data_IF_348247117198
#
_entry.id   IF_348247117198
#
_cell.length_a   1.000
_cell.length_b   1.000
_cell.length_c   1.000
_cell.angle_alpha   90.00
_cell.angle_beta   90.00
_cell.angle_gamma   90.00
#
_symmetry.space_group_name_H-M   'P 1'
#
loop_
_entity.id
_entity.type
_entity.pdbx_description
1 polymer ?
#
# COMPACT_ATOMS: atom_id res chain seq x y z
N UNK A 1 15.37 4.27 -10.88
CA UNK A 1 15.83 3.99 -9.87
C UNK A 1 16.03 4.80 -8.46
N UNK A 2 15.94 3.93 -7.47
CA UNK A 2 15.85 4.56 -6.09
C UNK A 2 16.35 5.82 -6.13
N UNK A 3 16.22 6.34 -4.86
CA UNK A 3 16.76 7.73 -4.37
C UNK A 3 18.00 7.56 -3.50
N UNK A 4 18.62 8.28 -2.91
CA UNK A 4 20.04 8.27 -1.83
C UNK A 4 20.60 9.51 -1.48
N UNK A 5 21.00 9.49 -0.52
CA UNK A 5 21.52 10.74 0.36
C UNK A 5 22.17 11.98 -0.30
N UNK A 6 22.87 11.72 -1.48
CA UNK A 6 23.70 11.77 -2.34
C UNK A 6 22.65 12.64 -3.31
N UNK A 7 21.73 12.15 -4.03
CA UNK A 7 20.63 12.54 -5.03
C UNK A 7 19.42 13.33 -3.95
N UNK A 8 19.16 12.87 -3.33
CA UNK A 8 18.22 13.70 -1.89
C UNK A 8 19.18 15.61 -1.91
N UNK A 9 19.97 15.69 -1.57
CA UNK A 9 20.94 16.86 -1.37
C UNK A 9 21.33 17.19 -2.32
N UNK A 10 21.44 16.96 -3.96
CA UNK A 10 21.74 17.54 -4.69
C UNK A 10 19.86 17.79 -5.50
N UNK A 11 18.78 17.51 -4.82
CA UNK A 11 18.03 17.75 -5.73
C UNK A 11 17.02 18.77 -4.52
N UNK A 12 17.44 18.60 -3.46
CA UNK A 12 16.70 19.26 -2.15
C UNK A 12 17.68 21.08 -2.45
N UNK A 13 18.96 20.85 -2.98
CA UNK A 13 19.48 22.11 -2.94
C UNK A 13 19.63 22.85 -1.82
N UNK A 14 20.93 23.95 -2.34
CA UNK A 14 21.09 24.85 -0.75
C UNK A 14 19.88 25.34 -0.38
N UNK A 15 18.68 25.89 -0.33
CA UNK A 15 17.34 26.00 0.00
C UNK A 15 16.69 25.59 -0.04
N UNK A 16 16.54 23.88 -0.13
CA UNK A 16 15.25 23.24 -0.25
C UNK A 16 15.29 22.71 1.31
N UNK A 17 13.84 22.45 1.24
CA UNK A 17 13.34 21.45 2.32
C UNK A 17 14.13 20.00 2.80
N UNK A 18 14.38 20.03 4.02
CA UNK A 18 15.01 18.70 4.31
C UNK A 18 13.70 17.29 4.15
N UNK A 19 14.27 16.32 3.94
CA UNK A 19 13.13 15.41 2.97
C UNK A 19 11.93 15.13 4.23
N UNK A 20 12.79 15.07 5.38
CA UNK A 20 11.72 14.67 7.06
C UNK A 20 11.19 15.07 7.10
N UNK A 21 11.15 16.62 6.83
CA UNK A 21 10.54 18.23 7.03
C UNK A 21 10.05 18.06 6.04
N UNK A 22 9.78 17.59 4.62
CA UNK A 22 8.91 17.77 3.84
C UNK A 22 7.44 17.01 4.02
N UNK A 23 7.99 15.69 4.38
CA UNK A 23 7.04 14.93 4.38
C UNK A 23 6.27 15.35 6.27
N UNK A 24 6.87 15.81 6.35
CA UNK A 24 6.04 16.21 8.22
C UNK A 24 5.21 17.21 7.65
N UNK A 25 6.10 18.22 6.65
CA UNK A 25 4.62 19.10 6.03
C UNK A 25 3.57 18.26 5.39
N UNK A 26 3.88 17.62 4.61
CA UNK A 26 2.10 17.05 3.87
C UNK A 26 1.58 15.98 4.73
N UNK A 27 1.83 15.48 6.16
CA UNK A 27 1.35 14.69 7.28
C UNK A 27 0.43 15.99 7.75
N UNK A 28 1.15 16.71 8.29
CA UNK A 28 0.45 17.80 8.67
C UNK A 28 -0.67 18.79 7.86
N UNK A 29 -0.39 19.00 6.43
CA UNK A 29 -1.40 18.99 5.46
C UNK A 29 -2.59 18.62 5.60
N UNK A 30 -2.25 17.26 5.56
CA UNK A 30 -3.91 16.51 5.40
C UNK A 30 -4.52 16.12 6.66
N UNK A 31 -3.55 16.65 7.72
CA UNK A 31 -4.93 16.66 9.24
C UNK A 31 -5.48 18.07 9.35
N UNK A 32 -5.04 18.89 8.17
CA UNK A 32 -5.82 20.13 8.70
C UNK A 32 -6.38 20.67 7.89
N UNK A 33 -6.35 19.59 6.20
CA UNK A 33 -7.09 19.71 5.35
C UNK A 33 -8.80 19.60 5.46
N UNK A 34 -9.31 21.02 5.11
CA UNK A 34 -10.88 20.70 5.47
C UNK A 34 -11.86 20.44 4.18
N UNK A 35 -10.95 19.93 3.31
CA UNK A 35 -11.26 19.72 1.44
C UNK A 35 -10.73 18.42 1.22
N UNK A 36 -11.05 17.49 0.53
CA UNK A 36 -11.17 16.00 0.20
C UNK A 36 -10.24 16.09 -1.04
N UNK A 37 -10.97 17.11 -1.94
CA UNK A 37 -9.64 17.00 -3.03
C UNK A 37 -7.81 17.22 -2.17
N UNK A 38 -8.04 18.00 -1.75
CA UNK A 38 -6.79 18.34 -0.91
C UNK A 38 -6.22 16.93 -0.42
N UNK A 39 -6.60 16.23 0.39
CA UNK A 39 -6.50 15.37 1.22
C UNK A 39 -6.24 13.98 -0.03
N UNK A 40 -7.00 14.38 -0.74
CA UNK A 40 -6.41 12.98 -2.35
C UNK A 40 -5.24 13.04 -3.05
N UNK A 41 -5.04 14.54 -3.00
CA UNK A 41 -3.37 14.79 -3.86
C UNK A 41 -2.56 14.65 -2.68
N UNK A 42 -2.51 14.90 -1.58
CA UNK A 42 -1.43 14.31 -0.08
C UNK A 42 -1.47 13.26 -0.45
N UNK A 43 -2.55 12.27 -0.05
CA UNK A 43 -2.12 10.81 0.21
C UNK A 43 -1.71 10.23 -1.38
N UNK A 44 -2.27 10.39 -2.33
CA UNK A 44 -1.26 10.38 -3.61
C UNK A 44 0.11 10.67 -3.73
N UNK A 45 0.59 11.62 -3.51
CA UNK A 45 1.82 12.51 -3.15
C UNK A 45 2.69 11.24 -1.85
N UNK A 46 1.94 11.29 -0.74
CA UNK A 46 2.56 10.04 0.34
C UNK A 46 2.72 8.72 -0.03
N UNK A 47 2.16 8.15 -1.19
CA UNK A 47 1.80 6.65 -1.51
C UNK A 47 2.91 6.93 -2.90
N UNK A 48 2.90 7.64 -3.75
CA UNK A 48 4.51 7.68 -4.88
C UNK A 48 5.66 7.78 -4.03
N UNK A 49 6.05 8.53 -2.72
CA UNK A 49 7.18 8.54 -1.99
C UNK A 49 7.36 7.00 -1.11
N UNK A 50 6.12 6.43 -1.00
CA UNK A 50 6.38 5.20 -0.71
C UNK A 50 6.87 3.92 -1.33
N UNK A 51 6.88 4.78 -2.80
CA UNK A 51 7.68 3.19 -3.84
C UNK A 51 8.87 3.48 -3.33
N UNK A 52 9.70 4.32 -3.02
CA UNK A 52 11.09 4.43 -3.02
C UNK A 52 11.61 4.31 -1.20
N UNK A 53 12.43 2.83 -1.01
CA UNK A 53 13.21 2.65 0.09
C UNK A 53 13.51 3.53 1.01
N UNK A 54 14.74 4.53 0.12
CA UNK A 54 15.03 5.88 1.02
C UNK A 54 13.85 6.43 1.98
N UNK A 55 12.79 6.84 1.48
CA UNK A 55 11.79 7.41 2.18
C UNK A 55 11.09 6.19 3.24
N UNK A 56 11.27 4.84 3.35
CA UNK A 56 10.81 4.08 4.54
C UNK A 56 10.87 4.50 6.04
N UNK A 57 12.48 4.55 6.36
CA UNK A 57 12.51 5.39 7.83
C UNK A 57 11.79 6.90 8.17
N UNK A 58 11.60 7.49 7.51
CA UNK A 58 10.66 8.67 7.68
C UNK A 58 9.21 7.98 7.42
N UNK A 59 8.62 7.28 6.49
CA UNK A 59 7.26 6.85 6.87
C UNK A 59 6.78 6.66 7.90
N UNK A 60 7.97 5.97 8.48
CA UNK A 60 7.29 5.17 10.21
C UNK A 60 7.53 5.84 10.89
N UNK A 61 8.53 7.20 10.91
CA UNK A 61 8.75 8.01 11.99
C UNK A 61 7.65 8.65 12.19
N UNK A 62 6.63 9.03 11.04
CA UNK A 62 5.60 10.00 10.52
C UNK A 62 4.12 9.14 10.76
N UNK A 63 4.56 7.34 10.78
CA UNK A 63 3.12 6.95 11.26
C UNK A 63 2.26 7.34 9.82
N UNK A 64 3.05 7.24 8.67
CA UNK A 64 2.36 7.07 7.24
C UNK A 64 1.88 5.90 6.74
N UNK A 65 1.98 4.48 7.82
CA UNK A 65 1.78 3.61 7.40
C UNK A 65 -0.12 3.35 8.12
N UNK A 66 -0.24 3.62 9.37
CA UNK A 66 -1.18 3.98 9.97
C UNK A 66 -2.26 5.04 9.13
N UNK A 67 -2.02 6.27 8.80
CA UNK A 67 -2.47 7.43 7.85
C UNK A 67 -2.82 6.37 6.15
N UNK A 68 -2.07 5.63 5.88
CA UNK A 68 -2.39 4.99 5.08
C UNK A 68 -3.97 3.52 5.30
N UNK A 69 -3.49 3.07 6.44
CA UNK A 69 -4.64 2.18 7.14
C UNK A 69 -6.20 3.16 7.04
N UNK A 70 -5.67 4.53 7.51
CA UNK A 70 -7.29 5.11 7.98
C UNK A 70 -7.30 6.16 7.12
N UNK A 71 -6.92 5.78 5.81
CA UNK A 71 -7.57 6.49 4.42
C UNK A 71 -8.23 5.37 3.86
N UNK A 72 -8.22 4.08 3.99
CA UNK A 72 -8.83 2.57 3.75
C UNK A 72 -10.22 2.68 3.90
N UNK A 73 -10.44 3.39 5.44
CA UNK A 73 -11.75 3.52 5.81
C UNK A 73 -12.80 4.50 5.68
N UNK A 74 -11.87 5.16 5.11
CA UNK A 74 -12.50 6.55 4.32
C UNK A 74 -13.96 6.43 3.50
N UNK A 75 -14.79 7.10 3.38
CA UNK A 75 -16.38 6.82 1.86
C UNK A 75 -15.26 7.13 0.91
N UNK A 76 -14.38 7.86 0.82
CA UNK A 76 -13.68 8.60 -0.40
C UNK A 76 -13.17 7.71 -0.83
N UNK A 77 -13.56 6.93 -2.05
CA UNK A 77 -12.92 5.97 -3.16
C UNK A 77 -11.62 6.22 -3.83
N UNK A 78 -11.55 7.75 -3.56
CA UNK A 78 -9.77 8.05 -3.98
C UNK A 78 -8.88 8.15 -2.35
N UNK A 79 -9.19 8.06 -1.53
CA UNK A 79 -8.65 7.95 -0.45
C UNK A 79 -8.47 6.70 -0.14
N UNK A 80 -9.29 5.74 -0.64
CA UNK A 80 -9.42 4.22 -0.27
C UNK A 80 -8.15 3.59 -1.32
N UNK A 81 -8.54 4.36 -2.67
CA UNK A 81 -7.32 3.85 -4.28
C UNK A 81 -6.09 4.21 -3.35
N UNK A 82 -5.57 5.44 -3.16
CA UNK A 82 -4.15 5.75 -2.84
C UNK A 82 -3.97 5.54 -1.41
N UNK A 83 -4.33 4.91 -0.21
CA UNK A 83 -4.16 4.39 0.88
C UNK A 83 -4.08 2.88 0.26
N UNK A 84 -4.39 2.07 0.28
CA UNK A 84 -4.29 0.72 -0.87
C UNK A 84 -2.96 0.76 -1.55
N UNK A 85 -2.69 2.15 -2.20
CA UNK A 85 -1.44 2.16 -3.17
C UNK A 85 -0.16 2.17 -2.34
N UNK A 86 -0.22 2.94 -1.20
CA UNK A 86 1.02 3.37 -0.70
C UNK A 86 1.23 2.21 0.16
N UNK A 87 0.47 1.58 0.88
CA UNK A 87 0.25 -0.09 1.30
C UNK A 87 1.35 -0.76 0.59
N UNK A 88 0.85 -0.82 -0.88
CA UNK A 88 1.32 -1.46 -1.76
C UNK A 88 2.75 -1.49 -2.02
N UNK A 89 3.10 -0.65 -2.02
CA UNK A 89 4.13 0.20 -2.35
C UNK A 89 5.04 -0.21 -1.36
N UNK A 90 4.87 0.11 -0.07
CA UNK A 90 5.74 -0.25 1.18
C UNK A 90 5.75 -1.66 1.56
N UNK A 91 5.05 -2.77 1.29
CA UNK A 91 4.84 -3.43 2.28
C UNK A 91 6.00 -4.81 1.62
N UNK A 92 6.45 -4.70 0.77
CA UNK A 92 7.71 -5.55 0.48
C UNK A 92 8.97 -5.14 1.19
N UNK A 93 9.11 -3.84 2.35
CA UNK A 93 10.08 -3.98 3.52
C UNK A 93 9.19 -4.51 4.50
N UNK A 94 10.21 -5.62 5.28
CA UNK A 94 9.52 -6.25 6.38
C UNK A 94 9.50 -5.78 7.43
N UNK A 95 9.96 -4.44 7.82
CA UNK A 95 9.34 -3.23 8.70
C UNK A 95 8.04 -2.94 8.35
N UNK A 96 7.79 -2.13 7.12
CA UNK A 96 6.70 -1.58 6.97
C UNK A 96 5.76 -2.72 7.19
N UNK A 97 5.77 -4.10 6.80
CA UNK A 97 4.80 -4.93 6.96
C UNK A 97 4.26 -5.51 8.04
N UNK A 98 5.41 -5.47 9.28
CA UNK A 98 5.11 -5.64 10.29
C UNK A 98 4.26 -4.72 11.17
N UNK A 99 4.49 -3.67 10.93
CA UNK A 99 3.54 -2.25 11.30
C UNK A 99 2.54 -2.60 10.77
N UNK A 100 2.49 -2.77 9.59
CA UNK A 100 0.87 -2.75 8.66
C UNK A 100 0.40 -3.80 9.23
N UNK A 101 0.76 -5.07 9.89
CA UNK A 101 0.37 -6.13 10.16
C UNK A 101 -0.38 -5.75 11.28
N UNK A 102 0.48 -4.98 12.75
CA UNK A 102 0.20 -5.34 13.68
C UNK A 102 -1.11 -3.77 13.90
N UNK A 103 -0.86 -2.98 12.90
CA UNK A 103 -2.01 -1.86 12.74
C UNK A 103 -3.26 -2.47 12.02
N UNK A 104 -3.73 -3.62 12.33
CA UNK A 104 -4.82 -4.55 11.76
C UNK A 104 -4.89 -4.08 9.82
N UNK A 105 -3.59 -3.78 9.63
CA UNK A 105 -3.76 -3.85 7.78
C UNK A 105 -4.21 -4.80 7.23
N UNK A 106 -4.15 -6.28 8.01
CA UNK A 106 -5.10 -7.52 6.77
C UNK A 106 -6.17 -7.57 6.62
N UNK A 107 -6.86 -7.29 7.43
CA UNK A 107 -8.48 -7.16 6.91
C UNK A 107 -8.51 -6.18 6.21
N UNK A 108 -8.48 -5.42 6.36
CA UNK A 108 -8.51 -3.60 5.30
C UNK A 108 -8.31 -4.03 3.99
N UNK A 109 -6.91 -4.61 3.91
CA UNK A 109 -6.61 -5.22 2.58
C UNK A 109 -7.32 -6.28 2.16
N UNK A 110 -7.57 -7.18 2.65
CA UNK A 110 -8.30 -7.92 2.27
C UNK A 110 -10.22 -7.65 1.78
N UNK A 111 -10.56 -6.69 2.50
CA UNK A 111 -11.98 -5.68 2.33
C UNK A 111 -11.71 -4.91 1.24
N UNK A 112 -10.60 -4.51 0.59
CA UNK A 112 -10.34 -3.54 -0.83
C UNK A 112 -10.05 -4.97 -2.26
N UNK A 113 -10.23 -6.46 -1.76
CA UNK A 113 -10.93 -6.89 -2.75
C UNK A 113 -11.63 -7.33 -3.35
N UNK A 114 -12.49 -6.51 -2.78
CA UNK A 114 -14.52 -6.06 -3.20
C UNK A 114 -15.18 -4.79 -3.35
N UNK A 115 -13.96 -3.82 -3.53
CA UNK A 115 -13.71 -2.76 -4.33
C UNK A 115 -14.46 -2.70 -5.79
N UNK A 116 -15.33 -1.48 -6.30
CA UNK A 116 -15.60 -1.16 -7.22
C UNK A 116 -14.81 -0.67 -8.51
N UNK A 117 -13.42 0.22 -7.41
CA UNK A 117 -12.26 0.58 -7.91
C UNK A 117 -11.35 -0.50 -8.50
N UNK A 118 -10.67 -0.55 -9.93
CA UNK A 118 -10.23 -1.74 -10.24
C UNK A 118 -8.59 -1.69 -9.85
N UNK A 119 -8.18 -0.56 -9.49
CA UNK A 119 -6.75 -0.13 -9.07
C UNK A 119 -6.85 -0.33 -7.77
N UNK A 120 -7.27 -0.05 -6.85
CA UNK A 120 -7.46 -0.66 -5.65
C UNK A 120 -7.58 -1.94 -5.34
N UNK A 121 -8.51 -3.02 -6.00
CA UNK A 121 -8.66 -4.35 -6.03
C UNK A 121 -6.97 -4.69 -6.39
N UNK A 122 -6.37 -4.03 -7.47
CA UNK A 122 -4.93 -4.42 -7.47
C UNK A 122 -3.67 -4.14 -7.26
N UNK A 123 -3.94 -3.32 -6.20
CA UNK A 123 -3.22 -3.07 -5.15
C UNK A 123 -3.51 -3.88 -3.72
N UNK A 124 -4.80 -4.03 -3.67
CA UNK A 124 -4.50 -5.35 -2.49
C UNK A 124 -4.50 -6.75 -2.56
N UNK A 125 -4.45 -7.20 -4.37
CA UNK A 125 -4.04 -7.92 -4.70
C UNK A 125 -2.20 -8.73 -4.78
N UNK A 126 -1.79 -7.24 -5.39
CA UNK A 126 0.16 -7.08 -4.95
C UNK A 126 0.55 -6.58 -3.10
N UNK A 127 -0.72 -6.18 -2.35
CA UNK A 127 -0.10 -6.37 -1.59
C UNK A 127 -0.34 -7.68 -0.47
N UNK A 128 -1.31 -8.03 -0.47
CA UNK A 128 -1.41 -9.52 0.44
C UNK A 128 -0.35 -10.43 -0.32
N UNK A 129 0.29 -10.32 -1.76
CA UNK A 129 1.56 -11.04 -2.14
C UNK A 129 2.48 -10.94 -1.36
N UNK A 130 2.70 -9.61 -0.86
CA UNK A 130 3.81 -9.39 0.43
C UNK A 130 3.07 -9.72 1.30
N UNK A 131 2.50 -9.16 1.63
CA UNK A 131 1.64 -9.46 3.58
C UNK A 131 1.63 -10.93 3.55
N UNK A 132 1.56 -12.04 3.05
CA UNK A 132 0.83 -13.03 3.23
C UNK A 132 2.89 -14.03 3.41
N UNK A 133 2.81 -14.51 4.91
CA UNK A 133 4.00 -14.98 5.81
C UNK A 133 3.13 -15.92 6.80
N UNK A 134 4.28 -16.19 7.34
CA UNK A 134 3.86 -17.23 8.54
C UNK A 134 3.29 -17.08 9.62
N UNK A 135 3.55 -15.58 9.85
CA UNK A 135 2.05 -14.73 11.25
C UNK A 135 1.05 -14.21 10.73
N UNK A 136 0.94 -14.36 9.39
CA UNK A 136 -0.28 -13.58 8.83
C UNK A 136 -1.31 -14.93 7.84
N UNK A 137 -0.67 -15.95 7.56
CA UNK A 137 -1.31 -17.05 6.76
C UNK A 137 -2.65 -16.91 6.89
N UNK A 138 -2.61 -18.05 8.55
CA UNK A 138 -3.94 -18.00 8.92
C UNK A 138 -5.37 -17.09 8.82
N UNK A 139 -5.10 -16.20 8.74
CA UNK A 139 -5.96 -15.05 8.04
C UNK A 139 -6.28 -15.02 6.66
N UNK A 140 -5.19 -14.68 6.09
CA UNK A 140 -4.86 -14.05 4.46
C UNK A 140 -5.44 -15.58 3.48
N UNK A 141 -5.40 -16.94 4.03
CA UNK A 141 -5.34 -18.13 3.16
C UNK A 141 -6.51 -18.48 3.73
N UNK A 142 -7.90 -18.30 4.09
CA UNK A 142 -9.13 -17.84 4.58
C UNK A 142 -9.58 -18.99 3.56
N UNK A 143 -10.73 -19.90 3.16
CA UNK A 143 -11.18 -20.16 2.12
C UNK A 143 -12.27 -19.05 1.27
N UNK A 144 -12.96 -18.10 2.10
CA UNK A 144 -13.74 -17.16 1.48
C UNK A 144 -12.60 -16.06 0.73
N UNK A 145 -11.10 -15.90 1.18
CA UNK A 145 -10.54 -15.16 0.70
C UNK A 145 -10.15 -16.19 -0.31
N UNK A 146 -9.17 -17.14 -0.66
CA UNK A 146 -9.05 -17.60 -1.51
C UNK A 146 -9.72 -18.35 -2.62
N UNK A 147 -11.11 -18.20 -2.36
CA UNK A 147 -12.09 -18.10 -3.49
C UNK A 147 -12.12 -17.02 -4.02
N UNK A 148 -12.18 -15.65 -3.41
CA UNK A 148 -12.18 -14.67 -4.33
C UNK A 148 -10.94 -14.69 -5.21
N UNK A 149 -9.90 -14.62 -4.80
CA UNK A 149 -8.64 -14.93 -5.54
C UNK A 149 -8.29 -16.05 -6.77
N UNK A 150 -8.48 -17.15 -6.36
CA UNK A 150 -9.09 -17.94 -7.56
C UNK A 150 -10.16 -17.23 -8.77
N UNK A 151 -10.96 -16.76 -8.07
CA UNK A 151 -11.75 -16.12 -9.02
C UNK A 151 -11.31 -14.80 -9.97
N UNK A 152 -10.53 -14.14 -9.18
CA UNK A 152 -9.34 -13.56 -9.91
C UNK A 152 -8.29 -14.07 -11.23
N UNK A 153 -7.75 -14.82 -10.20
CA UNK A 153 -7.05 -15.78 -11.36
C UNK A 153 -7.47 -16.41 -12.93
N UNK A 154 -8.66 -16.47 -12.78
CA UNK A 154 -9.85 -17.20 -13.52
C UNK A 154 -10.13 -16.50 -14.69
N UNK A 155 -10.06 -14.80 -14.32
CA UNK A 155 -10.70 -13.59 -14.91
C UNK A 155 -9.62 -13.28 -16.35
N UNK A 156 -8.56 -13.71 -16.66
CA UNK A 156 -7.52 -13.21 -17.89
C UNK A 156 -8.23 -12.77 -18.55
N UNK A 157 -9.45 -13.12 -19.46
CA UNK A 157 -10.48 -12.44 -20.56
C UNK A 157 -10.90 -10.78 -20.52
N UNK A 158 -10.82 -10.77 -18.77
CA UNK A 158 -11.45 -9.35 -18.37
C UNK A 158 -11.03 -8.59 -17.84
N UNK A 159 -9.61 -8.51 -17.09
CA UNK A 159 -8.55 -7.83 -16.24
C UNK A 159 -6.80 -8.89 -16.36
N UNK A 160 -6.54 -8.64 -17.25
CA UNK A 160 -5.07 -9.43 -17.16
C UNK A 160 -4.70 -9.04 -16.20
N UNK A 161 -4.20 -7.88 -15.78
CA UNK A 161 -3.44 -7.65 -14.03
C UNK A 161 -3.98 -8.43 -13.00
N UNK A 162 -5.30 -7.98 -13.05
CA UNK A 162 -6.66 -9.20 -11.88
C UNK A 162 -5.50 -10.84 -11.64
N UNK A 163 -5.65 -11.27 -12.78
CA UNK A 163 -5.65 -12.68 -13.18
C UNK A 163 -3.84 -13.05 -12.92
N UNK A 164 -2.94 -11.99 -13.49
CA UNK A 164 -1.58 -12.08 -13.16
C UNK A 164 -1.77 -11.93 -12.01
N UNK A 165 -1.92 -11.12 -11.15
CA UNK A 165 -1.33 -10.77 -9.34
C UNK A 165 -1.88 -12.24 -8.89
N UNK A 166 -3.29 -12.51 -9.11
CA UNK A 166 -3.67 -13.55 -8.19
C UNK A 166 -2.78 -15.00 -8.83
N UNK A 167 -2.48 -15.02 -9.83
CA UNK A 167 -1.78 -16.48 -9.95
C UNK A 167 -0.71 -16.59 -9.36
N UNK A 168 0.26 -15.45 -9.42
CA UNK A 168 1.33 -15.15 -8.57
C UNK A 168 1.07 -15.59 -7.20
N UNK A 169 0.30 -14.68 -6.97
CA UNK A 169 0.02 -14.71 -5.25
C UNK A 169 -0.19 -16.80 -4.97
N UNK A 170 -1.26 -17.30 -5.61
CA UNK A 170 -1.61 -18.58 -5.67
C UNK A 170 -0.16 -19.46 -5.67
N UNK A 171 0.28 -19.30 -6.73
CA UNK A 171 1.47 -19.79 -6.94
C UNK A 171 2.80 -19.90 -5.76
N UNK A 172 2.98 -19.02 -5.40
CA UNK A 172 3.93 -18.38 -4.07
C UNK A 172 3.09 -19.09 -2.63
N UNK A 173 2.20 -18.75 -2.55
CA UNK A 173 1.48 -19.09 -1.33
C UNK A 173 0.52 -20.19 -0.93
N UNK A 174 0.38 -20.96 -2.15
CA UNK A 174 -1.08 -22.29 -2.16
C UNK A 174 -0.14 -23.45 -2.89
N UNK A 175 0.48 -22.59 -3.96
CA UNK A 175 1.32 -24.50 -4.71
C UNK A 175 2.54 -24.81 -4.29
N UNK A 176 3.58 -23.27 -4.26
CA UNK A 176 4.85 -23.98 -3.98
C UNK A 176 5.11 -24.59 -2.72
N UNK A 177 4.42 -24.52 -1.88
CA UNK A 177 4.09 -25.85 -0.46
C UNK A 177 3.92 -27.08 -0.86
N UNK A 178 3.97 -27.20 -2.25
CA UNK A 178 3.23 -29.14 -2.24
C UNK A 178 4.51 -30.10 -2.98
#
# INVERSE_FOLDING_TARGET
MFTNNQRQEERTGKYGTPRLQYLQELVNQFQNAADEERKERIVANLANFAYDPYNYTFLRQLNVLELFLDCITEPNEKLVEFGIGGICNSCDDPANAAIITQSGGIPLTIQCLSSPVRNTVNYALGSLYYLCNSSTKEEILKPEVLDVIKRYAACETVNVSFSNLAKAFLDKHVYENK
#
